data_IF_375568072169
#
_entry.id   IF_375568072169
#
_cell.length_a   1.000
_cell.length_b   1.000
_cell.length_c   1.000
_cell.angle_alpha   90.00
_cell.angle_beta   90.00
_cell.angle_gamma   90.00
#
_symmetry.space_group_name_H-M   'P 1'
#
loop_
_entity.id
_entity.type
_entity.pdbx_description
1 polymer ?
#
# COMPACT_ATOMS: atom_id res chain seq x y z
N UNK A 1 14.29 27.48 -0.36
CA UNK A 1 12.70 28.22 -0.31
C UNK A 1 12.19 28.34 -1.54
N UNK A 2 11.16 26.96 -1.80
CA UNK A 2 10.98 26.61 -3.57
C UNK A 2 8.89 27.22 -3.84
N UNK A 3 8.99 28.20 -4.57
CA UNK A 3 8.08 28.59 -4.37
C UNK A 3 6.93 27.75 -5.00
N UNK A 4 6.02 26.61 -4.86
CA UNK A 4 5.32 25.75 -5.29
C UNK A 4 3.70 25.64 -4.28
N UNK A 5 4.02 26.09 -3.18
CA UNK A 5 2.74 25.82 -2.36
C UNK A 5 1.84 27.59 -2.55
N UNK A 6 1.44 27.70 -4.06
CA UNK A 6 0.09 28.15 -3.60
C UNK A 6 -0.79 27.47 -5.20
N UNK A 7 -1.25 26.53 -4.43
CA UNK A 7 -2.78 25.91 -4.69
C UNK A 7 -2.70 25.29 -6.14
N UNK A 8 -1.71 24.03 -6.55
CA UNK A 8 -1.92 23.32 -7.60
C UNK A 8 -3.15 22.44 -7.60
N UNK A 9 -4.06 23.60 -8.27
CA UNK A 9 -5.43 22.96 -8.70
C UNK A 9 -4.92 22.51 -10.30
N UNK A 10 -4.15 21.37 -10.30
CA UNK A 10 -4.08 20.13 -11.37
C UNK A 10 -5.39 19.94 -11.94
N UNK A 11 -5.66 19.80 -13.38
CA UNK A 11 -6.80 19.00 -13.87
C UNK A 11 -6.26 17.86 -13.84
N UNK A 12 -6.47 16.73 -12.95
CA UNK A 12 -6.14 15.05 -13.21
C UNK A 12 -7.20 14.73 -14.05
N UNK A 13 -7.57 14.03 -14.85
CA UNK A 13 -8.23 13.51 -15.54
C UNK A 13 -8.00 11.93 -15.27
N UNK A 14 -8.96 11.59 -13.94
CA UNK A 14 -8.89 10.15 -13.54
C UNK A 14 -9.53 9.83 -14.00
N UNK A 15 -9.22 8.79 -15.57
CA UNK A 15 -10.42 8.16 -15.82
C UNK A 15 -10.67 6.87 -14.89
N UNK A 16 -11.59 6.62 -14.16
CA UNK A 16 -12.59 5.57 -13.71
C UNK A 16 -13.31 5.12 -14.58
N UNK A 17 -11.95 4.37 -14.91
CA UNK A 17 -12.56 2.72 -16.06
C UNK A 17 -14.04 2.52 -15.65
N UNK A 18 -15.20 2.70 -15.86
CA UNK A 18 -16.16 2.13 -16.53
C UNK A 18 -15.92 1.33 -17.21
N UNK A 19 -16.22 -0.02 -17.25
CA UNK A 19 -15.84 -1.17 -18.08
C UNK A 19 -16.50 -1.29 -19.63
N UNK A 20 -17.19 -0.18 -19.79
CA UNK A 20 -16.92 -0.11 -21.85
C UNK A 20 -16.00 1.19 -21.93
N UNK A 21 -14.64 0.24 -23.13
CA UNK A 21 -14.17 1.60 -23.57
C UNK A 21 -14.69 2.50 -24.72
N UNK A 22 -14.84 3.59 -24.13
CA UNK A 22 -15.17 5.18 -25.31
C UNK A 22 -15.07 6.07 -24.45
N UNK A 23 -13.77 6.86 -24.56
CA UNK A 23 -13.17 8.13 -24.16
C UNK A 23 -14.48 9.16 -24.45
N UNK A 24 -14.97 9.86 -23.39
CA UNK A 24 -15.76 10.99 -22.84
C UNK A 24 -14.71 11.87 -22.79
N UNK A 25 -13.59 12.59 -23.65
CA UNK A 25 -13.14 13.92 -23.50
C UNK A 25 -14.52 14.74 -23.98
N UNK A 26 -14.94 14.38 -23.58
CA UNK A 26 -16.44 16.10 -23.42
C UNK A 26 -15.58 17.48 -22.85
N UNK A 27 -15.11 18.60 -23.72
CA UNK A 27 -14.83 19.41 -22.96
C UNK A 27 -16.12 20.57 -23.13
N UNK A 28 -17.30 20.25 -22.83
CA UNK A 28 -18.27 21.30 -22.54
C UNK A 28 -19.22 20.55 -21.43
N UNK A 29 -18.78 19.39 -20.43
CA UNK A 29 -19.29 19.22 -18.98
C UNK A 29 -18.37 19.80 -18.09
N UNK A 30 -17.24 20.50 -18.08
CA UNK A 30 -16.75 21.31 -16.99
C UNK A 30 -17.49 21.57 -15.81
N UNK A 31 -17.58 21.01 -15.03
CA UNK A 31 -17.81 20.83 -13.42
C UNK A 31 -17.06 20.88 -13.14
N UNK A 32 -16.26 21.73 -12.83
CA UNK A 32 -14.94 21.64 -11.83
C UNK A 32 -15.41 20.91 -10.24
N UNK A 33 -14.92 19.72 -10.51
CA UNK A 33 -14.94 19.02 -8.79
C UNK A 33 -13.31 19.33 -8.96
N UNK A 34 -12.45 20.25 -8.42
CA UNK A 34 -11.65 20.38 -7.65
C UNK A 34 -11.42 19.52 -6.82
N UNK A 35 -10.97 18.30 -7.27
CA UNK A 35 -10.41 17.47 -6.23
C UNK A 35 -9.48 17.65 -5.63
N UNK A 36 -9.79 17.38 -4.59
CA UNK A 36 -8.67 17.68 -2.99
C UNK A 36 -7.25 16.79 -3.65
N UNK A 37 -6.34 17.29 -3.51
CA UNK A 37 -4.58 16.55 -3.62
C UNK A 37 -4.17 16.80 -1.89
N UNK A 38 -4.18 15.75 -1.17
CA UNK A 38 -4.02 15.83 0.61
C UNK A 38 -2.43 15.87 0.55
N UNK A 39 -2.13 15.11 0.00
CA UNK A 39 -0.77 15.01 0.46
C UNK A 39 0.41 15.68 -0.85
N UNK A 40 -0.24 16.11 -1.95
CA UNK A 40 0.39 17.35 -2.77
C UNK A 40 1.55 16.34 -3.85
N UNK A 41 1.01 15.56 -4.56
CA UNK A 41 1.97 14.84 -5.31
C UNK A 41 1.65 15.04 -7.08
N UNK A 42 0.30 15.62 -7.06
CA UNK A 42 0.17 15.74 -8.82
C UNK A 42 -1.28 15.06 -8.71
N UNK A 43 -1.46 13.68 -7.75
CA UNK A 43 -2.51 12.94 -8.03
C UNK A 43 -3.52 13.36 -6.80
N UNK A 44 -4.65 13.14 -7.69
CA UNK A 44 -5.68 13.39 -6.98
C UNK A 44 -6.56 12.28 -5.79
N UNK A 45 -6.88 12.42 -4.67
CA UNK A 45 -7.11 11.61 -3.90
C UNK A 45 -8.25 10.70 -4.10
N UNK A 46 -9.07 10.60 -5.14
CA UNK A 46 -10.08 9.94 -5.11
C UNK A 46 -9.47 8.40 -6.31
N UNK A 47 -8.26 8.73 -6.66
CA UNK A 47 -7.52 7.80 -7.89
C UNK A 47 -5.59 7.86 -7.09
N UNK A 48 -5.35 8.66 -6.00
CA UNK A 48 -4.19 8.10 -5.22
C UNK A 48 -4.20 6.70 -4.91
N UNK A 49 -3.50 6.14 -5.02
CA UNK A 49 -3.69 4.78 -4.31
C UNK A 49 -2.80 4.65 -2.76
N UNK A 50 -2.43 6.22 -2.64
CA UNK A 50 -2.01 6.87 -1.28
C UNK A 50 -2.14 7.83 -1.08
N UNK A 51 -3.82 8.31 -0.55
CA UNK A 51 -4.08 9.97 -0.15
C UNK A 51 -3.36 10.56 0.43
N UNK A 52 -2.42 10.32 1.20
CA UNK A 52 -2.06 10.64 2.46
C UNK A 52 -0.46 10.40 2.34
N UNK A 53 0.40 9.88 1.04
CA UNK A 53 1.76 9.69 1.23
C UNK A 53 2.29 10.12 -0.22
N UNK A 54 2.68 11.10 -0.56
CA UNK A 54 3.12 11.42 -1.66
C UNK A 54 3.95 10.15 -2.97
N UNK A 55 3.70 9.93 -3.58
CA UNK A 55 3.87 8.97 -4.57
C UNK A 55 3.29 9.43 -6.17
N UNK A 56 3.93 10.51 -6.50
CA UNK A 56 3.98 10.82 -7.80
C UNK A 56 3.68 9.73 -8.91
N UNK A 57 4.98 8.57 -8.80
CA UNK A 57 4.88 7.44 -10.00
C UNK A 57 3.62 6.41 -9.78
N UNK A 58 2.95 6.06 -8.36
CA UNK A 58 1.93 5.86 -8.14
C UNK A 58 1.78 3.97 -8.74
N UNK A 59 3.27 3.95 -7.88
CA UNK A 59 3.85 2.41 -7.86
C UNK A 59 3.27 1.78 -7.32
N UNK A 60 2.77 0.46 -7.81
CA UNK A 60 1.38 -0.55 -6.99
C UNK A 60 2.28 -2.10 -8.05
N UNK A 61 3.07 -2.20 -7.26
CA UNK A 61 4.38 -3.16 -7.48
C UNK A 61 3.18 -4.77 -7.73
N UNK A 62 2.29 -5.22 -6.65
CA UNK A 62 1.37 -6.31 -6.29
C UNK A 62 -0.52 -6.76 -7.40
N UNK A 63 -0.72 -4.94 -7.34
CA UNK A 63 -1.78 -4.56 -7.73
C UNK A 63 -2.78 -4.57 -7.17
N UNK A 64 -2.95 -4.58 -6.06
CA UNK A 64 -3.92 -4.84 -4.70
C UNK A 64 -4.41 -3.05 -4.95
N UNK A 65 -3.95 -1.99 -5.46
CA UNK A 65 -4.62 -0.73 -5.06
C UNK A 65 -4.61 0.15 -4.36
N UNK A 66 -3.56 -0.16 -3.01
CA UNK A 66 -2.48 0.01 -2.42
C UNK A 66 -1.07 0.54 -2.99
N UNK A 67 -0.57 1.84 -2.74
CA UNK A 67 0.77 1.89 -3.71
C UNK A 67 1.76 1.68 -2.41
N UNK A 68 3.38 0.68 -3.33
CA UNK A 68 4.01 1.02 -2.61
C UNK A 68 4.72 1.97 -1.57
N UNK A 69 4.33 2.65 -1.56
CA UNK A 69 4.91 4.34 -0.81
C UNK A 69 4.31 4.14 0.75
N UNK A 70 2.72 4.00 0.63
CA UNK A 70 2.05 3.81 1.51
C UNK A 70 1.93 2.92 2.21
N UNK A 71 1.80 1.28 1.78
CA UNK A 71 1.49 -0.14 1.97
C UNK A 71 2.50 0.00 2.89
N UNK A 72 1.99 0.01 3.98
CA UNK A 72 2.96 0.03 5.36
C UNK A 72 3.35 -1.79 5.64
N UNK A 73 4.54 -2.16 5.51
CA UNK A 73 4.98 -3.50 5.88
C UNK A 73 4.17 -4.69 5.68
N UNK A 74 4.85 -5.66 4.98
CA UNK A 74 4.31 -7.10 5.03
C UNK A 74 4.64 -7.60 6.55
N UNK A 75 3.08 -7.67 7.08
CA UNK A 75 3.45 -8.14 8.63
C UNK A 75 3.52 -10.20 8.41
N UNK A 76 3.93 -10.49 8.62
CA UNK A 76 4.79 -11.64 8.72
C UNK A 76 6.36 -11.83 7.12
N UNK A 77 6.73 -10.99 6.76
CA UNK A 77 7.55 -11.55 5.32
C UNK A 77 8.68 -11.17 6.32
N UNK A 78 8.77 -12.38 7.17
CA UNK A 78 10.72 -12.59 7.83
C UNK A 78 11.55 -13.04 6.87
N UNK A 79 11.67 -13.47 5.70
CA UNK A 79 12.68 -14.11 4.67
C UNK A 79 12.75 -13.14 3.63
N UNK A 80 12.29 -12.20 3.57
CA UNK A 80 12.53 -10.91 2.76
C UNK A 80 12.02 -10.94 1.63
N UNK A 81 11.48 -11.86 1.07
CA UNK A 81 10.75 -12.74 -0.15
C UNK A 81 9.98 -11.67 -1.40
N UNK A 82 8.83 -10.84 -0.22
CA UNK A 82 7.76 -10.04 -1.07
C UNK A 82 6.68 -10.89 -0.83
N UNK A 83 6.69 -12.10 -0.12
CA UNK A 83 5.64 -13.18 -0.22
C UNK A 83 5.48 -13.61 1.39
N UNK A 84 4.09 -13.77 1.61
CA UNK A 84 4.07 -14.88 2.78
C UNK A 84 3.48 -16.05 2.70
N UNK A 85 4.59 -16.85 2.80
CA UNK A 85 4.52 -18.50 2.32
C UNK A 85 5.66 -19.29 3.24
N UNK A 86 5.40 -20.89 2.66
CA UNK A 86 5.89 -21.48 3.85
C UNK A 86 7.25 -21.20 4.63
N UNK A 87 8.06 -20.18 3.59
CA UNK A 87 9.77 -19.54 4.22
C UNK A 87 9.68 -18.82 5.15
N UNK A 88 8.45 -17.83 5.48
CA UNK A 88 8.09 -17.05 7.34
C UNK A 88 7.43 -18.50 7.68
N UNK A 89 7.18 -18.91 7.41
CA UNK A 89 6.09 -20.20 8.19
C UNK A 89 7.89 -20.84 9.04
N UNK A 90 8.40 -21.13 8.32
CA UNK A 90 10.03 -21.62 8.45
C UNK A 90 10.63 -21.11 9.62
N UNK A 91 10.61 -19.89 9.50
CA UNK A 91 11.34 -18.93 10.56
C UNK A 91 10.43 -18.43 11.64
N UNK A 92 9.45 -18.45 11.64
CA UNK A 92 8.43 -18.63 12.94
C UNK A 92 8.73 -20.01 13.61
N UNK A 93 8.15 -21.10 13.14
CA UNK A 93 8.53 -22.29 13.86
C UNK A 93 10.20 -22.47 13.93
N UNK A 94 11.30 -21.84 13.52
CA UNK A 94 12.38 -21.76 13.88
C UNK A 94 12.97 -20.89 14.93
N UNK A 95 12.10 -20.21 15.35
CA UNK A 95 12.37 -19.33 16.60
C UNK A 95 10.94 -19.32 17.91
N UNK A 96 10.11 -20.58 17.38
CA UNK A 96 9.24 -20.78 18.56
C UNK A 96 9.44 -21.12 19.78
N UNK A 97 9.22 -20.03 20.59
CA UNK A 97 9.19 -19.73 22.04
C UNK A 97 10.73 -19.07 22.55
N UNK A 98 11.06 -18.21 21.48
CA UNK A 98 11.73 -17.17 21.78
C UNK A 98 11.45 -15.96 22.28
N UNK A 99 12.08 -15.22 22.64
CA UNK A 99 11.32 -13.49 22.68
C UNK A 99 11.85 -13.18 22.04
N UNK A 100 11.24 -12.07 21.26
CA UNK A 100 11.42 -11.15 20.01
C UNK A 100 12.70 -10.50 19.97
N UNK A 101 13.06 -10.83 18.40
CA UNK A 101 14.22 -10.07 17.94
C UNK A 101 13.32 -9.18 16.61
N UNK A 102 14.29 -8.31 16.23
CA UNK A 102 13.47 -7.66 15.08
C UNK A 102 13.23 -8.40 13.44
N UNK A 103 13.18 -9.94 13.48
CA UNK A 103 13.05 -11.04 12.70
C UNK A 103 12.70 -12.12 12.61
N UNK A 104 12.24 -12.40 13.87
CA UNK A 104 12.32 -13.54 14.65
C UNK A 104 10.74 -14.75 14.69
N UNK A 105 9.92 -13.90 13.95
CA UNK A 105 8.17 -14.41 13.67
C UNK A 105 7.23 -14.02 14.67
N UNK A 106 7.83 -13.26 15.24
CA UNK A 106 6.52 -12.33 16.17
C UNK A 106 5.97 -11.54 15.44
N UNK A 107 4.88 -11.79 15.25
CA UNK A 107 3.52 -10.82 14.28
C UNK A 107 2.66 -10.65 14.70
N UNK A 108 2.46 -10.18 15.92
CA UNK A 108 1.18 -10.00 16.61
C UNK A 108 1.90 -8.93 17.79
N UNK A 109 3.62 -8.90 17.64
CA UNK A 109 3.78 -7.21 18.62
C UNK A 109 3.94 -8.16 19.83
N UNK A 110 3.39 -9.07 20.29
CA UNK A 110 3.07 -9.15 22.17
C UNK A 110 4.72 -9.39 22.37
N UNK A 111 5.80 -9.81 21.81
CA UNK A 111 7.37 -9.37 22.19
C UNK A 111 7.71 -11.45 22.82
N UNK A 112 7.15 -11.87 21.97
CA UNK A 112 7.26 -13.73 22.51
C UNK A 112 6.64 -14.39 20.68
N UNK A 113 7.44 -15.24 20.64
CA UNK A 113 7.21 -16.44 19.52
C UNK A 113 6.67 -17.27 19.71
N UNK A 114 5.07 -17.49 19.86
CA UNK A 114 4.53 -18.07 20.06
C UNK A 114 2.96 -18.38 18.57
N UNK A 115 1.93 -18.86 19.24
CA UNK A 115 0.78 -19.71 18.45
C UNK A 115 -0.06 -18.33 18.21
N UNK A 116 -0.01 -17.24 18.81
CA UNK A 116 -0.67 -16.19 18.49
C UNK A 116 0.18 -15.12 16.97
N UNK A 117 1.18 -15.56 16.62
CA UNK A 117 1.61 -15.31 15.86
C UNK A 117 1.37 -16.25 14.75
N UNK A 118 1.59 -17.08 14.39
CA UNK A 118 0.96 -18.18 13.87
C UNK A 118 -0.66 -17.87 13.37
N UNK A 119 -1.70 -16.94 14.00
CA UNK A 119 -2.71 -16.29 13.67
C UNK A 119 -2.51 -15.39 12.94
N UNK A 120 -1.76 -14.64 12.57
CA UNK A 120 -1.22 -12.95 11.78
C UNK A 120 -0.94 -14.02 10.66
N UNK A 121 0.66 -14.96 11.05
CA UNK A 121 1.11 -15.44 9.97
C UNK A 121 -0.02 -15.97 8.91
N UNK A 122 -1.06 -16.51 9.00
CA UNK A 122 -2.13 -17.56 8.65
C UNK A 122 -3.07 -16.69 7.86
N UNK A 123 -3.31 -15.69 8.24
CA UNK A 123 -4.44 -14.19 7.41
C UNK A 123 -3.42 -13.60 6.68
N UNK A 124 -1.85 -13.71 6.42
CA UNK A 124 -1.60 -12.91 5.63
C UNK A 124 -0.78 -13.90 4.17
N UNK A 125 -1.11 -15.37 4.38
CA UNK A 125 -0.33 -16.47 3.61
C UNK A 125 -1.06 -16.49 2.26
N UNK A 126 0.10 -16.26 1.51
CA UNK A 126 -0.12 -16.49 -0.31
C UNK A 126 -0.23 -15.10 -0.72
N UNK A 127 -0.26 -13.92 0.04
CA UNK A 127 -0.38 -12.51 -0.69
C UNK A 127 0.75 -12.13 -0.56
N UNK A 128 1.52 -11.61 -1.83
CA UNK A 128 1.79 -10.84 -1.83
C UNK A 128 2.35 -9.86 -1.22
N UNK A 129 3.27 -9.27 -0.73
CA UNK A 129 3.63 -8.19 -0.48
C UNK A 129 3.98 -6.80 -1.03
N UNK A 130 3.85 -5.54 -0.73
CA UNK A 130 4.07 -4.53 -1.47
C UNK A 130 6.00 -4.91 -1.82
#
# INVERSE_FOLDING_TARGET
MDPVNAGHAGTYDCVVSNAFGSATSNPATLSLITAPDGDGDGVADACDNCPSVSNPDQTDSDGDGIGDACESTCPADFDGNGVVDLGDLAILLANFGTPSGATDGDTDGDGDVDLSDLAVLLSAFGSPCP
#
